data_IF_638734700776
#
_entry.id   IF_638734700776
#
_cell.length_a   1.000
_cell.length_b   1.000
_cell.length_c   1.000
_cell.angle_alpha   90.00
_cell.angle_beta   90.00
_cell.angle_gamma   90.00
#
_symmetry.space_group_name_H-M   'P 1'
#
loop_
_entity.id
_entity.type
_entity.pdbx_description
1 polymer ?
#
# COMPACT_ATOMS: atom_id res chain seq x y z
N UNK A 1 -11.31 15.85 29.65
CA UNK A 1 -13.08 15.45 29.14
C UNK A 1 -12.90 14.78 28.44
N UNK A 2 -13.15 13.50 27.79
CA UNK A 2 -13.12 12.69 26.39
C UNK A 2 -13.42 13.88 25.15
N UNK A 3 -13.18 13.61 24.05
CA UNK A 3 -13.90 14.27 23.24
C UNK A 3 -15.24 13.21 22.35
N UNK A 4 -16.21 14.36 22.82
CA UNK A 4 -17.72 13.35 22.07
C UNK A 4 -17.58 13.29 20.90
N UNK A 5 -16.49 13.36 19.81
CA UNK A 5 -16.04 13.07 18.42
C UNK A 5 -15.74 11.41 18.74
N UNK A 6 -14.90 10.98 19.92
CA UNK A 6 -14.15 10.04 20.28
C UNK A 6 -15.57 8.65 20.70
N UNK A 7 -16.51 9.55 21.33
CA UNK A 7 -17.22 8.69 21.94
C UNK A 7 -18.19 8.08 21.06
N UNK A 8 -18.94 8.93 19.85
CA UNK A 8 -19.38 8.87 18.68
C UNK A 8 -18.78 8.03 17.33
N UNK A 9 -17.39 7.58 17.69
CA UNK A 9 -17.01 6.62 16.76
C UNK A 9 -16.96 4.86 17.29
N UNK A 10 -16.63 5.55 18.92
CA UNK A 10 -17.27 4.60 19.64
C UNK A 10 -18.36 3.49 19.73
N UNK A 11 -19.33 4.36 19.46
CA UNK A 11 -20.82 4.34 19.23
C UNK A 11 -21.51 3.61 17.89
N UNK A 12 -20.37 4.15 17.12
CA UNK A 12 -21.23 3.70 15.56
C UNK A 12 -20.03 2.09 15.17
N UNK A 13 -19.19 1.14 15.81
CA UNK A 13 -18.62 0.30 15.47
C UNK A 13 -18.43 0.57 14.02
N UNK A 14 -17.59 1.46 13.71
CA UNK A 14 -16.55 1.48 11.86
C UNK A 14 -15.72 1.30 11.99
N UNK A 15 -14.93 0.48 11.60
CA UNK A 15 -13.58 0.14 11.63
C UNK A 15 -13.06 1.69 10.67
N UNK A 16 -11.87 2.38 10.63
CA UNK A 16 -11.60 3.01 9.28
C UNK A 16 -11.38 2.12 8.17
N UNK A 17 -11.15 2.66 7.18
CA UNK A 17 -10.97 1.77 5.85
C UNK A 17 -9.88 1.57 5.25
N UNK A 18 -9.14 1.00 5.44
CA UNK A 18 -7.37 0.53 4.85
C UNK A 18 -7.22 0.52 3.77
N UNK A 19 -6.40 1.26 3.46
CA UNK A 19 -5.59 1.47 2.39
C UNK A 19 -4.04 0.72 2.65
N UNK A 20 -3.83 -0.18 1.79
CA UNK A 20 -2.56 -1.03 2.08
C UNK A 20 -1.27 -0.80 0.35
N UNK A 21 -0.57 -0.74 0.55
CA UNK A 21 0.45 -0.46 -0.43
C UNK A 21 0.87 -2.02 -0.80
N UNK A 22 1.70 -2.49 -1.80
CA UNK A 22 2.26 -3.17 -2.19
C UNK A 22 3.86 -3.45 -2.59
N UNK A 23 4.84 -2.57 -2.89
CA UNK A 23 6.06 -2.85 -2.96
C UNK A 23 6.80 -2.85 -1.54
N UNK A 24 7.32 -3.45 -1.17
CA UNK A 24 7.64 -3.23 0.20
C UNK A 24 6.74 -3.60 1.45
N UNK A 25 5.60 -3.70 1.22
CA UNK A 25 4.43 -4.46 2.59
C UNK A 25 4.50 -6.32 2.27
N UNK A 26 3.96 -6.35 0.91
CA UNK A 26 3.36 -7.43 0.16
C UNK A 26 3.96 -8.03 -0.54
N UNK A 27 4.64 -6.78 -1.49
CA UNK A 27 5.35 -7.32 -2.60
C UNK A 27 6.91 -7.10 -2.34
N UNK A 28 7.81 -8.03 -2.77
CA UNK A 28 9.31 -7.80 -2.51
C UNK A 28 9.88 -7.46 -3.55
N UNK A 29 9.54 -5.87 -3.89
CA UNK A 29 10.29 -5.44 -5.23
C UNK A 29 12.01 -5.59 -4.74
N UNK A 30 12.38 -5.37 -3.89
CA UNK A 30 14.09 -5.56 -3.86
C UNK A 30 14.62 -6.99 -4.54
N UNK A 31 13.66 -7.77 -4.14
CA UNK A 31 14.32 -8.90 -4.21
C UNK A 31 14.30 -9.31 -5.74
N UNK A 32 13.31 -8.56 -6.59
CA UNK A 32 12.82 -8.53 -7.77
C UNK A 32 13.76 -7.99 -8.48
N UNK A 33 13.99 -6.62 -7.90
CA UNK A 33 15.29 -5.52 -8.72
C UNK A 33 16.29 -6.40 -8.91
N UNK A 34 17.04 -6.69 -7.42
CA UNK A 34 18.26 -7.10 -7.48
C UNK A 34 18.65 -8.36 -8.43
N UNK A 35 16.96 -9.21 -8.82
CA UNK A 35 17.28 -10.57 -9.35
C UNK A 35 17.61 -10.03 -11.37
N UNK A 36 17.27 -8.61 -11.74
CA UNK A 36 16.73 -8.07 -13.09
C UNK A 36 17.95 -7.96 -13.33
N UNK A 37 18.59 -6.81 -12.52
CA UNK A 37 19.87 -6.10 -12.32
C UNK A 37 20.92 -6.37 -11.68
N UNK A 38 21.11 -7.94 -11.11
CA UNK A 38 22.18 -7.47 -10.67
C UNK A 38 22.75 -7.05 -9.53
N UNK A 39 22.19 -5.84 -9.02
CA UNK A 39 22.81 -4.75 -7.99
C UNK A 39 22.04 -5.10 -6.63
N UNK A 40 22.53 -4.31 -5.78
CA UNK A 40 21.57 -4.64 -4.38
C UNK A 40 20.67 -2.98 -4.22
N UNK A 41 19.07 -3.43 -4.58
CA UNK A 41 18.52 -1.78 -4.76
C UNK A 41 17.50 -1.98 -3.22
N UNK A 42 17.80 -2.42 -2.13
CA UNK A 42 17.54 -1.74 -0.68
C UNK A 42 18.04 -0.49 -0.37
N UNK A 43 19.02 -0.21 -0.92
CA UNK A 43 19.50 1.10 -0.93
C UNK A 43 19.39 1.99 -2.17
N UNK A 44 18.51 3.21 -2.05
CA UNK A 44 18.57 4.01 -3.13
C UNK A 44 19.62 4.94 -3.37
N UNK A 45 20.46 4.72 -4.12
CA UNK A 45 21.59 5.18 -4.89
C UNK A 45 20.56 6.19 -5.75
N UNK A 46 22.02 7.39 -6.10
CA UNK A 46 21.80 8.47 -7.38
C UNK A 46 21.62 7.62 -9.03
N UNK A 47 22.21 6.65 -9.33
CA UNK A 47 22.37 5.87 -10.62
C UNK A 47 21.80 4.79 -10.73
N UNK A 48 20.63 4.84 -10.03
CA UNK A 48 19.97 3.25 -9.92
C UNK A 48 19.22 3.20 -11.48
N UNK A 49 20.02 2.06 -12.33
CA UNK A 49 19.48 2.02 -13.37
C UNK A 49 18.36 0.98 -13.78
N UNK A 50 16.75 1.66 -14.39
CA UNK A 50 15.99 1.42 -14.22
C UNK A 50 15.60 0.54 -15.65
N UNK A 51 16.60 0.49 -16.21
CA UNK A 51 16.51 0.04 -17.67
C UNK A 51 16.52 -1.69 -17.75
N UNK A 52 17.01 -2.35 -17.20
CA UNK A 52 16.88 -3.68 -17.23
C UNK A 52 15.30 -3.95 -15.99
N UNK A 53 14.54 -3.45 -15.19
CA UNK A 53 13.37 -3.13 -14.94
C UNK A 53 12.42 -3.22 -15.82
N UNK A 54 12.52 -2.11 -16.32
CA UNK A 54 11.69 -1.38 -18.00
C UNK A 54 11.77 -2.28 -18.92
N UNK A 55 13.11 -3.35 -19.18
CA UNK A 55 13.26 -4.27 -20.45
C UNK A 55 12.71 -5.51 -19.85
N UNK A 56 11.99 -6.11 -18.88
CA UNK A 56 11.81 -7.33 -18.04
C UNK A 56 10.30 -6.80 -18.55
N UNK A 57 9.70 -7.75 -19.45
CA UNK A 57 8.06 -7.05 -19.54
C UNK A 57 7.12 -7.71 -18.58
N UNK A 58 7.54 -8.82 -17.70
CA UNK A 58 6.67 -9.32 -16.67
C UNK A 58 7.32 -9.16 -15.39
N UNK A 59 8.53 -8.32 -15.13
CA UNK A 59 8.62 -7.88 -13.85
C UNK A 59 7.75 -7.66 -12.78
N UNK A 60 6.66 -6.81 -12.78
CA UNK A 60 5.82 -6.33 -11.80
C UNK A 60 4.65 -7.87 -11.59
N UNK A 61 4.24 -8.43 -12.66
CA UNK A 61 3.19 -9.44 -12.47
C UNK A 61 4.02 -10.99 -11.70
N UNK A 62 5.42 -10.68 -12.02
CA UNK A 62 6.05 -12.23 -11.60
C UNK A 62 7.38 -12.03 -10.06
N UNK A 63 6.65 -10.75 -9.55
CA UNK A 63 7.92 -9.99 -8.15
C UNK A 63 7.02 -11.32 -7.22
N UNK A 64 7.98 -11.71 -6.36
CA UNK A 64 7.54 -13.12 -5.06
C UNK A 64 7.17 -11.73 -3.80
N UNK A 65 5.74 -12.51 -2.99
CA UNK A 65 5.40 -11.81 -1.66
C UNK A 65 6.86 -11.59 -0.93
N UNK A 66 6.95 -11.04 -0.06
CA UNK A 66 7.57 -10.41 0.82
C UNK A 66 7.81 -11.92 1.61
N UNK A 67 8.41 -12.06 2.49
CA UNK A 67 8.70 -13.25 3.76
C UNK A 67 7.42 -13.75 4.25
N UNK A 68 6.48 -12.04 4.91
CA UNK A 68 5.74 -12.86 5.95
C UNK A 68 4.18 -12.09 5.24
N UNK A 69 4.49 -11.44 4.00
CA UNK A 69 3.47 -10.30 3.39
C UNK A 69 2.09 -11.28 2.88
N UNK A 70 2.41 -12.36 2.89
CA UNK A 70 0.90 -13.20 2.90
C UNK A 70 0.06 -13.76 4.55
N UNK A 71 0.93 -13.73 5.23
CA UNK A 71 0.36 -13.50 6.74
C UNK A 71 -0.75 -12.11 7.05
N UNK A 72 0.36 -10.93 6.43
CA UNK A 72 -0.74 -9.61 6.39
C UNK A 72 -1.97 -9.68 5.39
N UNK A 73 -1.40 -10.05 4.38
CA UNK A 73 -3.18 -10.32 3.65
C UNK A 73 -3.75 -10.84 4.32
N UNK A 74 -3.52 -12.07 4.80
CA UNK A 74 -4.61 -12.78 5.30
C UNK A 74 -5.35 -12.63 6.56
N UNK A 75 -4.53 -11.71 7.42
CA UNK A 75 -5.06 -11.21 8.32
C UNK A 75 -6.15 -9.77 8.06
N UNK A 76 -5.99 -8.83 7.10
CA UNK A 76 -6.60 -7.80 6.67
C UNK A 76 -7.14 -8.07 5.63
N UNK A 77 -8.10 -9.12 4.85
CA UNK A 77 -8.48 -9.30 3.63
C UNK A 77 -10.25 -9.32 4.17
N UNK A 78 -10.49 -9.86 5.53
CA UNK A 78 -11.71 -9.75 5.93
C UNK A 78 -12.53 -8.46 6.14
N UNK A 79 -11.36 -7.62 6.12
CA UNK A 79 -11.65 -6.14 6.22
C UNK A 79 -12.36 -5.67 5.14
N UNK A 80 -11.93 -5.98 3.97
CA UNK A 80 -12.10 -5.47 2.42
C UNK A 80 -10.88 -4.75 1.93
N UNK A 81 -9.98 -3.85 2.70
CA UNK A 81 -8.76 -3.64 1.70
C UNK A 81 -8.77 -2.86 0.95
N UNK A 82 -8.94 -1.42 0.53
CA UNK A 82 -8.33 -1.22 -0.77
C UNK A 82 -6.35 -1.34 -1.02
N UNK A 83 -6.36 -1.84 -2.15
CA UNK A 83 -4.70 -1.70 -2.76
C UNK A 83 -4.69 -0.15 -2.90
N UNK A 84 -3.36 0.58 -2.41
CA UNK A 84 -3.23 1.32 -2.98
C UNK A 84 -1.64 1.94 -3.25
N UNK A 85 -1.16 1.40 -4.52
CA UNK A 85 0.14 0.88 -5.05
C UNK A 85 0.38 2.39 -5.88
N UNK A 86 1.57 2.70 -5.85
CA UNK A 86 2.38 3.37 -6.62
C UNK A 86 2.60 2.65 -8.00
N UNK A 87 2.41 3.90 -8.99
CA UNK A 87 2.99 3.41 -10.03
C UNK A 87 4.05 4.55 -10.92
N UNK A 88 4.72 4.57 -11.91
CA UNK A 88 4.89 5.56 -12.78
C UNK A 88 4.25 6.23 -13.67
N UNK A 89 4.19 7.03 -14.88
CA UNK A 89 3.87 7.02 -15.97
C UNK A 89 3.72 5.91 -17.24
N UNK A 90 3.12 5.86 -18.15
CA UNK A 90 2.87 4.59 -19.32
C UNK A 90 4.68 5.14 -20.04
N UNK A 91 4.40 6.45 -20.23
CA UNK A 91 5.60 6.58 -20.82
C UNK A 91 7.67 6.76 -20.21
N UNK A 92 7.12 5.88 -19.36
CA UNK A 92 8.42 5.83 -18.09
C UNK A 92 8.54 4.48 -18.02
N UNK A 93 7.06 3.32 -17.51
CA UNK A 93 7.92 2.46 -17.77
C UNK A 93 5.76 1.58 -18.48
N UNK A 94 6.01 1.42 -19.27
CA UNK A 94 4.36 0.93 -19.78
C UNK A 94 4.26 -0.29 -19.21
N UNK A 95 4.98 -1.16 -18.63
CA UNK A 95 4.72 -2.56 -17.84
C UNK A 95 4.25 -2.68 -16.45
N UNK A 96 4.49 -1.59 -15.85
CA UNK A 96 4.44 -1.11 -14.44
C UNK A 96 2.57 -0.94 -14.13
N UNK A 97 1.73 -0.91 -14.59
CA UNK A 97 0.79 -0.40 -13.93
C UNK A 97 -0.13 -2.13 -14.43
N UNK A 98 0.11 -2.49 -15.62
CA UNK A 98 -0.81 -4.02 -16.14
C UNK A 98 -0.05 -5.08 -15.19
N UNK A 99 1.61 -5.35 -14.93
CA UNK A 99 2.08 -5.73 -14.39
C UNK A 99 1.45 -5.44 -13.13
N UNK A 100 1.34 -4.32 -11.98
CA UNK A 100 0.61 -4.56 -10.77
C UNK A 100 -1.05 -5.29 -11.32
N UNK A 101 -1.75 -4.65 -11.98
CA UNK A 101 -2.76 -5.21 -12.01
C UNK A 101 -3.17 -6.76 -12.28
N UNK A 102 -2.18 -7.61 -13.19
CA UNK A 102 -2.20 -8.83 -13.12
C UNK A 102 -1.28 -9.41 -12.33
N UNK A 103 -0.17 -8.88 -11.17
CA UNK A 103 -0.41 -9.25 -9.23
C UNK A 103 -1.21 -9.45 -8.87
N UNK A 104 -2.15 -8.71 -8.75
CA UNK A 104 -3.27 -8.18 -7.76
C UNK A 104 -4.46 -9.54 -8.02
N UNK A 105 -4.71 -9.66 -8.80
CA UNK A 105 -5.45 -10.36 -9.33
C UNK A 105 -5.35 -11.60 -9.53
N UNK A 106 -3.67 -12.07 -9.75
CA UNK A 106 -3.25 -13.76 -9.48
C UNK A 106 -2.97 -13.94 -8.01
N UNK A 107 -2.58 -12.99 -7.21
CA UNK A 107 -2.39 -13.44 -5.89
C UNK A 107 -2.90 -13.02 -5.05
N UNK A 108 -3.62 -12.11 -5.09
CA UNK A 108 -4.97 -11.69 -3.87
C UNK A 108 -6.33 -12.05 -4.36
N UNK A 109 -6.68 -12.61 -5.32
CA UNK A 109 -8.03 -12.75 -6.20
C UNK A 109 -8.86 -11.49 -6.46
N UNK A 110 -8.14 -10.32 -6.25
CA UNK A 110 -9.06 -9.31 -5.86
C UNK A 110 -9.56 -8.45 -7.43
N UNK A 111 -10.71 -8.67 -7.68
CA UNK A 111 -11.46 -8.02 -9.06
C UNK A 111 -12.01 -7.02 -8.92
N UNK A 112 -12.30 -6.60 -7.94
CA UNK A 112 -13.12 -5.81 -7.57
C UNK A 112 -12.20 -4.32 -8.18
N UNK A 113 -12.42 -3.17 -9.05
CA UNK A 113 -11.72 -2.00 -9.34
C UNK A 113 -11.67 -1.31 -8.98
N UNK A 114 -12.92 -0.90 -8.12
CA UNK A 114 -13.35 0.21 -6.83
C UNK A 114 -12.40 -0.01 -5.78
N UNK A 115 -11.62 -1.25 -5.70
CA UNK A 115 -10.92 -1.53 -4.70
C UNK A 115 -9.27 -1.28 -4.75
N UNK A 116 -9.23 -1.07 -5.96
CA UNK A 116 -7.79 -1.06 -6.99
C UNK A 116 -7.11 0.28 -7.34
N UNK A 117 -6.24 1.07 -6.47
CA UNK A 117 -6.01 2.35 -6.30
C UNK A 117 -4.29 2.01 -7.21
N UNK A 118 -3.93 2.65 -8.43
CA UNK A 118 -2.90 2.38 -9.01
C UNK A 118 -2.69 4.63 -9.53
N UNK A 119 -1.73 4.79 -8.58
CA UNK A 119 -1.63 5.92 -8.46
C UNK A 119 -0.07 6.61 -8.89
N UNK A 120 -0.27 7.36 -9.49
CA UNK A 120 1.17 8.57 -8.68
C UNK A 120 1.58 8.33 -7.28
N UNK A 121 2.76 8.45 -7.07
CA UNK A 121 2.73 8.51 -5.44
C UNK A 121 2.52 9.59 -4.55
N UNK A 122 3.05 10.93 -4.81
CA UNK A 122 2.06 12.00 -5.20
C UNK A 122 0.69 12.60 -4.61
N UNK A 123 -0.13 11.41 -5.53
CA UNK A 123 -1.42 11.16 -4.84
C UNK A 123 -2.12 10.56 -4.12
N UNK A 124 -1.39 9.31 -3.23
CA UNK A 124 -1.49 8.89 -2.49
C UNK A 124 -2.34 9.44 -1.52
N UNK A 125 -2.04 10.78 -1.00
CA UNK A 125 -1.76 11.47 0.52
C UNK A 125 -3.66 11.84 -0.41
N UNK A 126 -4.09 11.94 -1.11
CA UNK A 126 -5.67 11.96 -1.75
C UNK A 126 -6.77 11.26 -0.90
N UNK A 127 -5.96 10.21 -0.88
CA UNK A 127 -7.09 9.35 -0.24
C UNK A 127 -6.49 9.14 1.31
N UNK A 128 -6.32 9.95 2.09
CA UNK A 128 -6.18 10.11 3.74
C UNK A 128 -7.49 10.06 4.61
N UNK A 129 -8.45 10.61 3.50
CA UNK A 129 -9.86 10.65 4.53
C UNK A 129 -11.26 10.48 3.32
N UNK A 130 -11.87 9.31 3.60
CA UNK A 130 -12.66 9.04 2.72
C UNK A 130 -14.25 9.21 3.57
N UNK A 131 -14.96 8.93 2.35
CA UNK A 131 -16.82 9.89 2.83
C UNK A 131 -17.21 10.95 1.92
N UNK A 132 -18.36 11.35 2.49
CA UNK A 132 -18.69 12.35 1.74
C UNK A 132 -18.02 13.95 1.92
N UNK A 133 -18.39 15.01 1.32
CA UNK A 133 -17.41 16.16 1.73
C UNK A 133 -17.85 16.46 3.18
N UNK A 134 -19.03 16.38 3.80
CA UNK A 134 -19.42 17.05 5.24
C UNK A 134 -19.52 15.89 5.94
N UNK A 135 -19.04 14.88 5.62
CA UNK A 135 -19.06 13.67 6.78
C UNK A 135 -17.52 12.92 6.23
N UNK A 136 -16.17 13.45 6.02
CA UNK A 136 -15.04 12.67 6.03
C UNK A 136 -14.38 11.97 7.29
N UNK A 137 -14.09 11.14 6.83
CA UNK A 137 -13.56 10.11 8.21
C UNK A 137 -12.14 9.61 7.58
N UNK A 138 -11.02 9.77 9.03
CA UNK A 138 -9.90 9.00 8.14
C UNK A 138 -9.52 8.04 7.77
N UNK A 139 -8.84 7.36 7.21
CA UNK A 139 -8.63 5.88 6.27
C UNK A 139 -6.71 5.61 7.15
N UNK A 140 -6.80 4.48 6.95
CA UNK A 140 -5.37 3.84 7.46
C UNK A 140 -4.57 3.60 6.18
N UNK A 141 -3.61 4.02 6.26
CA UNK A 141 -2.54 3.51 5.14
C UNK A 141 -1.56 2.67 5.69
N UNK A 142 -1.44 1.34 5.64
CA UNK A 142 -0.49 0.71 5.33
C UNK A 142 0.80 0.82 4.40
N UNK A 143 1.79 1.30 4.56
CA UNK A 143 2.89 1.79 3.75
C UNK A 143 4.56 1.26 4.04
N UNK A 144 5.40 1.05 3.55
CA UNK A 144 6.56 0.65 4.16
C UNK A 144 7.51 2.04 3.87
N UNK A 145 7.41 3.34 2.99
CA UNK A 145 7.78 4.30 3.03
C UNK A 145 7.53 5.52 3.90
N UNK A 146 8.08 6.26 4.95
CA UNK A 146 7.86 7.05 6.10
C UNK A 146 7.38 8.36 5.39
N UNK A 147 7.86 8.55 4.09
CA UNK A 147 7.50 10.13 3.72
C UNK A 147 5.84 10.06 3.49
N UNK A 148 5.45 8.84 2.73
CA UNK A 148 4.02 8.28 2.37
C UNK A 148 2.94 8.44 3.70
N UNK A 149 3.75 7.82 5.01
CA UNK A 149 2.96 7.83 6.24
C UNK A 149 2.91 9.58 6.56
N UNK A 150 4.14 10.27 6.65
CA UNK A 150 3.87 11.50 7.14
C UNK A 150 3.08 12.42 6.31
N UNK A 151 3.08 12.10 4.82
CA UNK A 151 2.07 13.44 4.43
C UNK A 151 0.60 12.70 4.11
N UNK A 152 0.19 11.54 4.54
CA UNK A 152 -0.87 11.23 4.83
C UNK A 152 -1.93 11.44 6.15
N UNK A 153 -0.82 11.40 7.60
CA UNK A 153 -0.64 11.79 8.73
C UNK A 153 -0.77 13.59 8.80
N UNK A 154 -0.79 13.94 7.38
CA UNK A 154 -0.53 15.56 7.94
C UNK A 154 -2.08 15.91 6.43
N UNK A 155 -3.27 14.83 5.96
CA UNK A 155 -4.01 15.21 5.22
C UNK A 155 -4.87 14.73 6.36
N UNK A 156 -5.10 14.01 7.80
CA UNK A 156 -5.48 14.06 9.05
C UNK A 156 -5.97 12.08 8.98
N UNK A 157 -5.20 11.44 7.80
CA UNK A 157 -5.42 9.91 7.91
C UNK A 157 -4.40 9.42 8.75
N UNK A 158 -4.88 7.97 9.17
CA UNK A 158 -3.68 6.79 9.89
C UNK A 158 -2.71 6.62 9.53
N UNK A 159 -1.76 6.63 9.57
CA UNK A 159 -0.56 6.02 8.90
C UNK A 159 -0.28 4.73 9.92
N UNK A 160 0.39 4.10 9.36
CA UNK A 160 1.39 2.58 10.08
C UNK A 160 2.08 2.10 9.01
N UNK A 161 3.43 2.65 9.35
CA UNK A 161 5.06 2.35 8.79
C UNK A 161 4.49 0.97 8.69
N UNK A 162 5.10 0.05 7.86
CA UNK A 162 5.36 -1.24 7.88
C UNK A 162 6.98 -1.31 7.77
N UNK A 163 7.05 -1.88 8.89
CA UNK A 163 8.22 -2.71 8.94
C UNK A 163 8.66 -4.42 8.99
N UNK A 164 7.45 -5.10 9.64
CA UNK A 164 7.04 -6.38 9.48
C UNK A 164 5.66 -6.36 9.73
N UNK A 165 5.10 -7.69 9.36
CA UNK A 165 3.72 -7.90 9.70
C UNK A 165 3.40 -8.42 11.04
N UNK A 166 4.10 -8.51 12.02
CA UNK A 166 3.96 -8.45 13.60
C UNK A 166 3.76 -6.63 14.06
N UNK A 167 4.30 -5.67 13.68
CA UNK A 167 4.54 -4.64 14.01
C UNK A 167 3.36 -4.14 13.39
N UNK A 168 2.65 -4.44 12.35
CA UNK A 168 1.50 -3.39 11.50
C UNK A 168 0.14 -4.41 11.75
N UNK A 169 -0.20 -5.39 12.15
CA UNK A 169 -0.91 -6.32 12.79
C UNK A 169 -1.08 -5.85 14.70
N UNK A 170 -0.32 -5.54 15.13
CA UNK A 170 -0.38 -4.75 16.17
C UNK A 170 -0.63 -3.68 16.37
N UNK A 171 -0.48 -2.68 15.10
CA UNK A 171 -1.00 -1.15 15.23
C UNK A 171 -2.30 -1.04 14.99
N UNK A 172 -2.97 -2.39 13.86
CA UNK A 172 -3.97 -2.53 13.41
C UNK A 172 -5.47 -2.82 14.85
N UNK A 173 -4.93 -4.37 15.32
CA UNK A 173 -5.19 -4.20 17.01
C UNK A 173 -5.38 -3.53 18.16
N UNK A 174 -4.69 -2.29 17.85
CA UNK A 174 -4.77 -0.79 18.81
C UNK A 174 -5.78 -0.33 18.09
N UNK A 175 -6.29 -0.12 17.19
CA UNK A 175 -7.28 0.59 16.17
C UNK A 175 -8.68 0.08 16.50
N UNK A 176 -8.34 -1.32 16.62
CA UNK A 176 -10.02 -2.09 16.71
C UNK A 176 -10.16 -3.23 15.91
N UNK A 177 -9.14 -3.49 14.89
CA UNK A 177 -9.11 -4.41 13.75
C UNK A 177 -8.75 -6.00 14.55
#
# INVERSE_FOLDING_TARGET
MRNYKEFYREAKGQLPHIYIDMDGVMVDFVKGANKVTGKNWSIKRPDQDWSPIKATRNFWSTLPWTSDGRRLWNYVSKYKPSILTATVTRDTDPNATPGKLKWIRNNLGLTDSSRINIVLRSQKRGFAMKGWLWAREPAVLIDDYPKNIREWSGKGGIGILHTSTSSTISSLKRLGF
#
